data_IF_489535929974
#
_entry.id   IF_489535929974
#
_cell.length_a   1.000
_cell.length_b   1.000
_cell.length_c   1.000
_cell.angle_alpha   90.00
_cell.angle_beta   90.00
_cell.angle_gamma   90.00
#
_symmetry.space_group_name_H-M   'P 1'
#
loop_
_entity.id
_entity.type
_entity.pdbx_description
1 polymer ?
#
# COMPACT_ATOMS: atom_id res chain seq x y z
N UNK A 1 8.86 11.08 5.76
CA UNK A 1 10.43 10.47 4.93
C UNK A 1 10.37 10.03 4.10
N UNK A 2 11.21 9.61 2.93
CA UNK A 2 11.58 9.12 1.76
C UNK A 2 11.97 7.82 1.92
N UNK A 3 11.11 6.77 1.09
CA UNK A 3 11.67 5.52 1.33
C UNK A 3 11.33 4.93 0.27
N UNK A 4 12.27 3.61 -0.36
CA UNK A 4 11.73 3.42 -1.45
C UNK A 4 10.98 2.58 -1.54
N UNK A 5 9.63 2.04 -1.85
CA UNK A 5 8.70 1.14 -1.61
C UNK A 5 9.10 0.05 -2.63
N UNK A 6 8.67 -0.97 -2.33
CA UNK A 6 8.68 -2.21 -3.05
C UNK A 6 7.57 -3.08 -3.37
N UNK A 7 6.92 -3.56 -4.08
CA UNK A 7 5.73 -4.32 -4.85
C UNK A 7 6.05 -5.80 -4.58
N UNK A 8 4.94 -6.77 -4.09
CA UNK A 8 5.50 -8.39 -4.14
C UNK A 8 4.02 -8.61 -3.58
N UNK A 9 3.95 -10.00 -3.75
CA UNK A 9 2.93 -11.03 -2.88
C UNK A 9 3.08 -11.56 -1.55
N UNK A 10 2.15 -11.48 -0.68
CA UNK A 10 2.54 -12.19 0.40
C UNK A 10 1.31 -13.52 -0.01
N UNK A 11 1.61 -14.32 1.26
CA UNK A 11 1.00 -15.59 0.94
C UNK A 11 -0.56 -15.79 1.45
N UNK A 12 -1.01 -14.31 2.75
CA UNK A 12 -2.14 -13.72 3.16
C UNK A 12 -3.07 -13.30 2.05
N UNK A 13 -2.77 -12.71 1.06
CA UNK A 13 -3.04 -11.87 -0.06
C UNK A 13 -3.34 -13.58 -1.39
N UNK A 14 -2.60 -13.86 -1.19
CA UNK A 14 -2.72 -14.95 -2.25
C UNK A 14 -4.09 -15.70 -1.46
N UNK A 15 -4.42 -15.80 -0.53
CA UNK A 15 -5.07 -17.06 0.33
C UNK A 15 -6.73 -15.82 -0.01
N UNK A 16 -6.88 -14.74 0.35
CA UNK A 16 -7.79 -13.76 0.14
C UNK A 16 -8.06 -13.15 -1.42
N UNK A 17 -7.24 -13.25 -1.95
CA UNK A 17 -7.35 -12.58 -3.63
C UNK A 17 -8.97 -12.85 -4.45
N UNK A 18 -9.36 -14.10 -4.18
CA UNK A 18 -10.61 -14.79 -4.89
C UNK A 18 -11.96 -13.83 -4.30
N UNK A 19 -12.18 -13.10 -3.39
CA UNK A 19 -13.01 -12.31 -2.41
C UNK A 19 -12.24 -10.88 -2.27
N UNK A 20 -11.97 -10.51 -3.41
CA UNK A 20 -11.20 -8.68 -3.26
C UNK A 20 -12.03 -7.36 -2.54
N UNK A 21 -13.37 -7.96 -2.33
CA UNK A 21 -13.77 -6.89 -1.50
C UNK A 21 -14.13 -7.36 -0.08
N UNK A 22 -13.48 -8.45 0.29
CA UNK A 22 -13.36 -8.83 1.89
C UNK A 22 -12.50 -7.98 2.37
N UNK A 23 -12.80 -7.85 3.87
CA UNK A 23 -11.77 -7.00 5.04
C UNK A 23 -10.79 -7.55 5.17
N UNK A 24 -10.52 -8.99 4.90
CA UNK A 24 -9.30 -9.41 4.97
C UNK A 24 -8.17 -9.08 3.51
N UNK A 25 -8.75 -8.73 2.73
CA UNK A 25 -8.06 -8.54 1.27
C UNK A 25 -7.90 -7.25 1.14
N UNK A 26 -8.58 -5.85 2.04
CA UNK A 26 -8.31 -5.11 1.95
C UNK A 26 -7.46 -5.07 3.27
N UNK A 27 -7.40 -5.04 4.74
CA UNK A 27 -6.57 -5.65 5.27
C UNK A 27 -5.13 -5.64 5.09
N UNK A 28 -4.98 -7.33 4.11
CA UNK A 28 -3.64 -7.25 3.58
C UNK A 28 -3.05 -6.55 3.03
N UNK A 29 -3.72 -5.91 1.70
CA UNK A 29 -3.07 -5.49 0.31
C UNK A 29 -2.76 -3.60 1.57
N UNK A 30 -3.88 -3.22 2.71
CA UNK A 30 -3.31 -2.00 2.56
C UNK A 30 -2.25 -1.81 3.85
N UNK A 31 -1.58 -3.13 3.74
CA UNK A 31 -0.74 -3.06 5.09
C UNK A 31 1.10 -2.47 4.10
N UNK A 32 1.58 -1.15 4.81
CA UNK A 32 2.68 -1.06 4.68
C UNK A 32 4.14 -1.98 5.23
N UNK A 33 4.44 -2.73 5.05
CA UNK A 33 5.73 -3.64 5.68
C UNK A 33 6.77 -2.61 6.05
N UNK A 34 7.41 -2.38 7.29
CA UNK A 34 8.43 -1.31 7.49
C UNK A 34 9.48 -1.91 8.38
N UNK A 35 11.01 -1.68 8.52
CA UNK A 35 11.85 -1.96 9.10
C UNK A 35 11.31 -1.39 10.79
N UNK A 36 11.39 -1.51 12.08
CA UNK A 36 11.06 -1.76 12.90
C UNK A 36 12.24 -0.10 13.44
N UNK A 37 13.23 0.26 12.92
CA UNK A 37 14.13 1.37 13.27
C UNK A 37 13.24 2.53 12.92
N UNK A 38 12.65 2.55 11.25
CA UNK A 38 12.25 3.69 10.85
C UNK A 38 10.37 3.73 10.91
N UNK A 39 10.03 2.71 11.56
CA UNK A 39 8.68 2.94 12.29
C UNK A 39 9.13 3.75 13.87
N UNK A 40 9.89 3.44 14.30
CA UNK A 40 10.17 4.38 15.45
C UNK A 40 11.35 5.25 15.04
N UNK A 41 11.56 5.86 14.01
CA UNK A 41 11.83 7.18 13.46
C UNK A 41 10.80 8.01 13.12
N UNK A 42 9.94 7.96 12.55
CA UNK A 42 8.36 8.06 12.29
C UNK A 42 7.74 8.28 13.59
N UNK A 43 7.89 7.54 14.79
CA UNK A 43 6.91 7.78 16.32
C UNK A 43 5.84 6.87 15.67
N UNK A 44 5.61 5.51 15.14
CA UNK A 44 4.75 4.90 14.40
C UNK A 44 4.78 3.36 15.66
N UNK A 45 3.85 3.00 16.37
CA UNK A 45 3.98 1.55 16.97
C UNK A 45 3.25 0.86 15.66
N UNK A 46 3.11 -0.62 15.70
CA UNK A 46 2.53 -1.70 15.12
C UNK A 46 0.73 -1.37 14.93
N UNK A 47 0.42 -1.31 13.36
CA UNK A 47 -0.72 -1.24 13.39
C UNK A 47 -1.54 0.47 13.29
N UNK A 48 -0.33 1.40 13.43
CA UNK A 48 -0.68 2.95 13.13
C UNK A 48 -0.36 3.13 11.80
N UNK A 49 -1.90 4.13 11.31
CA UNK A 49 -1.69 4.23 10.15
C UNK A 49 -1.28 5.59 9.85
N UNK A 50 -0.44 5.35 7.74
CA UNK A 50 0.62 6.28 7.15
C UNK A 50 -0.18 6.44 6.22
N UNK A 51 0.21 8.24 5.85
CA UNK A 51 -0.22 8.43 4.32
C UNK A 51 1.10 8.69 3.39
N UNK A 52 0.71 7.31 2.79
CA UNK A 52 2.23 7.11 1.39
C UNK A 52 1.51 7.76 0.15
N UNK A 53 2.47 8.47 0.13
CA UNK A 53 2.33 9.45 -1.20
C UNK A 53 3.46 9.13 -2.19
N UNK A 54 3.08 8.25 -3.43
CA UNK A 54 3.80 8.14 -4.75
C UNK A 54 3.49 9.30 -6.06
N UNK A 55 3.77 8.79 -6.72
CA UNK A 55 3.82 9.42 -8.09
C UNK A 55 2.69 9.95 -8.48
N UNK A 56 1.66 9.08 -8.23
CA UNK A 56 0.24 9.14 -8.68
C UNK A 56 -0.88 9.68 -8.17
N UNK A 57 -0.14 9.61 -6.93
CA UNK A 57 -1.65 9.92 -5.95
C UNK A 57 -0.54 9.92 -4.29
N UNK A 58 -1.47 9.76 -3.54
CA UNK A 58 -1.66 9.00 -2.20
C UNK A 58 -2.51 8.44 -1.62
N UNK A 59 -2.46 7.35 -0.23
CA UNK A 59 -3.00 6.54 0.10
C UNK A 59 -2.94 5.95 1.28
N UNK A 60 -3.96 6.23 2.24
CA UNK A 60 -3.16 5.59 4.16
C UNK A 60 -3.60 3.80 3.86
N UNK A 61 -2.38 4.02 4.85
CA UNK A 61 -1.97 2.15 4.92
C UNK A 61 -1.53 1.72 6.59
N UNK A 62 -2.08 0.57 6.97
CA UNK A 62 -1.51 0.43 8.00
C UNK A 62 0.30 0.30 7.91
N UNK A 63 0.56 0.26 8.70
CA UNK A 63 2.03 0.16 9.18
C UNK A 63 2.23 -1.02 9.95
N UNK A 64 3.37 -1.91 9.59
CA UNK A 64 4.03 -3.00 10.13
C UNK A 64 4.50 -3.68 10.65
N UNK A 65 5.26 -3.98 11.25
CA UNK A 65 6.92 -3.92 11.47
C UNK A 65 7.41 -4.96 10.86
N UNK A 66 8.32 -5.61 10.15
CA UNK A 66 9.24 -6.52 9.69
C UNK A 66 10.74 -6.77 9.61
N UNK A 67 10.72 -7.72 9.75
CA UNK A 67 12.44 -8.12 10.14
C UNK A 67 13.34 -8.34 8.53
N UNK A 68 12.30 -8.83 7.69
CA UNK A 68 12.21 -8.88 6.40
C UNK A 68 12.36 -7.82 4.97
N UNK A 69 12.29 -6.52 5.95
CA UNK A 69 12.11 -5.23 5.25
C UNK A 69 13.88 -4.59 5.63
N UNK A 70 13.88 -3.87 4.94
CA UNK A 70 15.53 -3.14 5.26
C UNK A 70 15.47 -1.94 5.26
N UNK A 71 15.89 -1.01 6.42
CA UNK A 71 15.75 0.13 6.89
C UNK A 71 15.76 1.28 5.47
N UNK A 72 15.36 1.98 5.29
CA UNK A 72 15.03 2.59 4.03
C UNK A 72 13.86 2.43 3.21
N UNK A 73 13.76 1.44 3.19
CA UNK A 73 12.93 0.66 2.58
C UNK A 73 11.32 0.22 2.78
N UNK A 74 10.44 0.02 2.08
CA UNK A 74 9.02 -0.42 2.71
C UNK A 74 8.57 -1.83 1.95
N UNK A 75 7.71 -2.39 1.78
CA UNK A 75 7.09 -3.75 1.54
C UNK A 75 6.12 -3.63 0.92
N UNK A 76 5.22 -3.27 -0.09
CA UNK A 76 3.69 -3.20 0.11
C UNK A 76 2.95 -4.12 -0.78
N UNK A 77 1.97 -5.16 -0.28
CA UNK A 77 1.40 -6.65 -0.83
C UNK A 77 0.87 -5.56 -2.38
N UNK A 78 0.88 -5.91 -3.36
CA UNK A 78 0.24 -5.39 -5.11
C UNK A 78 -0.93 -5.44 -4.88
N UNK A 79 -1.97 -4.74 -4.98
CA UNK A 79 -3.06 -4.45 -5.02
C UNK A 79 -4.12 -3.11 -5.30
N UNK A 80 -4.90 -2.60 -5.03
CA UNK A 80 -6.00 -1.78 -5.13
C UNK A 80 -4.91 0.03 -4.64
N UNK A 81 -4.58 -0.45 -3.49
CA UNK A 81 -3.79 0.39 -2.60
C UNK A 81 -2.06 0.92 -3.31
N UNK A 82 -1.45 0.04 -3.34
CA UNK A 82 -0.16 -0.07 -4.33
C UNK A 82 -0.86 1.04 -5.46
N UNK A 83 -1.44 0.18 -6.06
CA UNK A 83 -1.84 0.80 -7.67
C UNK A 83 -2.39 1.98 -7.78
N UNK A 84 -3.02 2.63 -6.52
CA UNK A 84 -3.30 4.01 -6.37
C UNK A 84 -2.29 4.88 -6.26
N UNK A 85 -0.85 4.58 -6.00
CA UNK A 85 0.30 5.53 -5.89
C UNK A 85 1.63 5.07 -6.73
N UNK A 86 1.55 4.50 -7.95
CA UNK A 86 2.49 3.82 -8.51
C UNK A 86 2.72 4.35 -10.51
N UNK A 87 3.63 4.38 -10.99
CA UNK A 87 3.41 5.00 -12.00
C UNK A 87 2.65 4.73 -13.13
N UNK A 88 1.93 4.92 -13.93
CA UNK A 88 1.49 4.37 -15.32
C UNK A 88 2.60 4.21 -16.58
N UNK A 89 3.67 4.69 -16.44
CA UNK A 89 4.08 4.90 -17.52
C UNK A 89 4.97 3.15 -17.95
N UNK A 90 5.07 3.12 -18.98
CA UNK A 90 5.56 1.67 -19.51
C UNK A 90 6.21 1.52 -20.33
N UNK A 91 7.11 2.55 -21.11
CA UNK A 91 8.05 3.16 -21.26
C UNK A 91 7.93 2.21 -22.65
N UNK A 92 6.68 2.33 -23.61
CA UNK A 92 6.62 1.88 -24.85
C UNK A 92 6.58 0.39 -24.97
N UNK A 93 6.42 -0.38 -23.42
CA UNK A 93 7.09 -2.16 -23.47
C UNK A 93 5.94 -2.59 -22.92
N UNK A 94 4.68 -1.56 -22.65
CA UNK A 94 3.31 -2.86 -22.19
C UNK A 94 2.96 -2.87 -21.25
N UNK A 95 4.17 -2.77 -19.93
CA UNK A 95 4.32 -3.20 -18.56
C UNK A 95 4.83 -2.15 -17.96
N UNK A 96 3.83 -1.17 -16.85
CA UNK A 96 4.33 -0.58 -16.04
C UNK A 96 5.35 -0.96 -15.06
N UNK A 97 6.08 0.14 -14.18
CA UNK A 97 7.10 0.03 -13.60
C UNK A 97 6.86 -0.41 -11.87
N UNK A 98 6.22 -1.28 -11.63
CA UNK A 98 5.13 -1.61 -10.05
C UNK A 98 6.19 -1.72 -9.68
N UNK A 99 7.40 -2.31 -9.62
CA UNK A 99 8.36 -3.04 -7.97
C UNK A 99 8.97 -2.14 -8.17
N UNK A 100 9.30 -1.06 -7.87
CA UNK A 100 10.32 -0.08 -6.75
C UNK A 100 9.54 1.46 -7.29
N UNK A 101 9.61 2.09 -6.38
CA UNK A 101 9.38 3.41 -6.47
C UNK A 101 9.72 4.47 -5.07
N UNK A 102 10.22 6.02 -5.55
CA UNK A 102 10.31 6.66 -4.77
C UNK A 102 9.07 7.13 -3.35
N UNK A 103 8.88 7.02 -2.74
CA UNK A 103 7.53 7.46 -1.80
C UNK A 103 8.04 8.29 -0.55
N UNK A 104 6.92 9.14 -0.34
CA UNK A 104 6.68 9.60 1.15
C UNK A 104 6.05 8.84 2.27
N UNK A 105 6.31 8.87 3.10
CA UNK A 105 5.36 8.63 4.25
C UNK A 105 5.35 9.36 5.10
N UNK A 106 4.28 9.75 5.72
CA UNK A 106 4.33 10.26 7.08
C UNK A 106 2.55 10.25 7.78
N UNK A 107 2.80 10.20 9.36
CA UNK A 107 1.85 9.37 9.85
C UNK A 107 0.57 9.87 10.13
N UNK A 108 -0.61 9.51 10.28
CA UNK A 108 -2.10 9.97 9.88
C UNK A 108 -2.80 9.53 10.98
N UNK A 109 -3.83 10.78 11.23
CA UNK A 109 -5.24 9.79 11.74
C UNK A 109 -6.22 9.28 11.12
N UNK A 110 -5.89 8.77 9.89
CA UNK A 110 -7.14 8.69 8.83
C UNK A 110 -6.96 7.16 8.75
N UNK A 111 -7.80 6.41 8.67
CA UNK A 111 -7.98 5.24 8.18
C UNK A 111 -7.76 4.48 6.85
N UNK A 112 -7.50 3.51 6.46
CA UNK A 112 -7.43 2.92 5.25
C UNK A 112 -9.03 2.68 4.81
N UNK A 113 -9.12 3.42 3.55
CA UNK A 113 -10.50 3.02 2.67
C UNK A 113 -10.79 1.86 2.61
N UNK A 114 -11.97 1.22 2.54
CA UNK A 114 -11.96 -0.47 1.40
C UNK A 114 -11.89 0.01 0.20
N UNK A 115 -11.37 -1.30 -0.34
CA UNK A 115 -11.23 -1.60 -1.69
C UNK A 115 -12.42 -1.03 -2.50
N UNK A 116 -13.42 -0.91 -2.49
CA UNK A 116 -14.98 -0.46 -3.27
C UNK A 116 -14.73 1.34 -2.38
N UNK A 117 -14.47 1.92 -2.05
CA UNK A 117 -14.19 2.90 -1.16
C UNK A 117 -13.52 3.83 -2.57
N UNK A 118 -12.47 3.12 -2.38
CA UNK A 118 -11.17 3.60 -3.66
C UNK A 118 -11.52 3.43 -4.92
N UNK A 119 -12.42 2.69 -5.18
CA UNK A 119 -13.14 2.73 -6.69
C UNK A 119 -14.10 3.85 -6.67
N UNK A 120 -14.61 3.69 -5.94
CA UNK A 120 -15.84 4.81 -5.93
C UNK A 120 -15.07 6.35 -6.12
N UNK A 121 -13.58 6.61 -5.50
CA UNK A 121 -12.84 7.89 -5.48
C UNK A 121 -12.35 7.91 -6.91
N UNK A 122 -12.49 6.69 -7.81
CA UNK A 122 -12.02 6.25 -8.91
C UNK A 122 -13.14 6.52 -9.90
N UNK A 123 -14.43 6.87 -9.81
CA UNK A 123 -15.67 6.92 -10.22
C UNK A 123 -16.35 5.56 -10.76
N UNK A 124 -15.27 4.81 -9.76
CA UNK A 124 -16.51 3.29 -9.97
C UNK A 124 -17.89 3.32 -9.36
N UNK A 125 -18.62 2.28 -9.58
CA UNK A 125 -20.19 2.12 -8.79
C UNK A 125 -20.22 0.91 -8.09
N UNK A 126 -20.14 0.57 -6.57
CA UNK A 126 -20.64 -0.30 -6.05
C UNK A 126 -21.73 -1.00 -6.72
N UNK A 127 -21.68 -2.15 -7.38
CA UNK A 127 -23.08 -3.15 -7.75
C UNK A 127 -24.07 -3.20 -6.95
N UNK A 128 -23.68 -3.65 -4.95
CA UNK A 128 -23.85 -4.23 -4.46
C UNK A 128 -24.68 -3.52 -2.66
N UNK A 129 -25.02 -2.11 -2.91
CA UNK A 129 -25.48 -1.59 -1.94
C UNK A 129 -27.24 -1.68 -1.30
#
# INVERSE_FOLDING_TARGET
MTFLMLTGRTVNQGVTVENKTSAEYAAETSTCFMHGFDMLELGLDDGDTVRVTGPCGDVVMRAAASEEVEMGTVFVPYGPYANHIVAAGTCSTGMPDFKSHRVEIEPTDEEPKMVHELMEDLGGLAYDR
#
